data_IF_171066711016
#
_entry.id   IF_171066711016
#
_cell.length_a   1.000
_cell.length_b   1.000
_cell.length_c   1.000
_cell.angle_alpha   90.00
_cell.angle_beta   90.00
_cell.angle_gamma   90.00
#
_symmetry.space_group_name_H-M   'P 1'
#
loop_
_entity.id
_entity.type
_entity.pdbx_description
1 polymer ?
#
# COMPACT_ATOMS: atom_id res chain seq x y z
N UNK A 1 -12.75 12.31 -2.44
CA UNK A 1 -12.57 13.69 -2.21
C UNK A 1 -10.63 13.66 -2.10
N UNK A 2 -10.03 13.06 -1.17
CA UNK A 2 -9.08 13.37 -0.87
C UNK A 2 -8.05 12.76 -2.20
N UNK A 3 -8.25 11.52 -3.20
CA UNK A 3 -7.60 10.98 -3.82
C UNK A 3 -7.95 11.29 -5.45
N UNK A 4 -9.40 12.04 -5.53
CA UNK A 4 -9.88 12.75 -6.70
C UNK A 4 -9.26 14.34 -6.91
N UNK A 5 -9.22 15.26 -5.52
CA UNK A 5 -9.26 16.48 -6.01
C UNK A 5 -7.87 16.69 -4.97
N UNK A 6 -7.22 16.27 -4.88
CA UNK A 6 -5.96 16.29 -3.78
C UNK A 6 -6.43 16.65 -2.35
N UNK A 7 -5.21 16.88 -1.59
CA UNK A 7 -5.09 18.07 -0.32
C UNK A 7 -6.31 18.87 0.19
N UNK A 8 -6.08 19.87 -1.73
CA UNK A 8 -6.95 21.00 -1.00
C UNK A 8 -8.51 20.50 -1.48
N UNK A 9 -8.67 19.69 -2.09
CA UNK A 9 -9.90 18.81 -2.32
C UNK A 9 -10.67 19.03 -0.86
N UNK A 10 -10.34 18.75 -0.01
CA UNK A 10 -10.27 17.75 1.45
C UNK A 10 -10.77 19.74 2.34
N UNK A 11 -12.36 19.44 2.92
CA UNK A 11 -13.01 20.56 3.73
C UNK A 11 -14.38 20.00 4.33
N UNK A 12 -14.63 20.45 5.79
CA UNK A 12 -15.75 19.82 6.07
C UNK A 12 -16.86 19.75 5.62
N UNK A 13 -17.17 21.17 5.03
CA UNK A 13 -18.71 21.33 4.13
C UNK A 13 -18.66 20.43 2.78
N UNK A 14 -17.82 20.26 2.29
CA UNK A 14 -17.04 19.53 0.80
C UNK A 14 -17.48 18.42 1.57
N UNK A 15 -16.88 17.48 2.27
CA UNK A 15 -16.91 15.98 2.88
C UNK A 15 -18.85 16.00 3.18
N UNK A 16 -19.37 16.76 3.98
CA UNK A 16 -20.79 16.48 4.56
C UNK A 16 -21.53 17.37 2.51
N UNK A 17 -21.66 17.62 2.31
CA UNK A 17 -21.95 17.62 1.05
C UNK A 17 -21.78 16.37 0.23
N UNK A 18 -20.25 15.77 0.06
CA UNK A 18 -20.11 14.60 -0.53
C UNK A 18 -20.95 13.45 0.40
N UNK A 19 -21.10 13.15 1.00
CA UNK A 19 -21.66 12.28 2.40
C UNK A 19 -23.09 12.22 2.18
N UNK A 20 -23.78 13.86 1.88
CA UNK A 20 -25.20 13.74 1.99
C UNK A 20 -25.76 14.25 3.56
N UNK A 21 -24.69 14.88 4.21
CA UNK A 21 -24.99 15.10 5.57
C UNK A 21 -25.53 16.89 5.92
N UNK A 22 -26.35 16.76 6.74
CA UNK A 22 -26.47 18.17 7.32
C UNK A 22 -25.31 19.04 7.78
N UNK A 23 -25.05 20.61 6.69
CA UNK A 23 -24.40 21.24 7.50
C UNK A 23 -23.46 21.25 8.95
N UNK A 24 -22.58 20.93 8.68
CA UNK A 24 -21.10 21.08 10.27
C UNK A 24 -21.43 19.33 11.40
N UNK A 25 -21.86 18.49 10.49
CA UNK A 25 -21.59 17.29 11.07
C UNK A 25 -20.05 17.15 10.98
N UNK A 26 -19.85 16.97 9.77
CA UNK A 26 -18.23 16.87 9.57
C UNK A 26 -17.92 17.88 10.84
N UNK A 27 -17.42 18.85 10.99
CA UNK A 27 -17.15 19.59 12.08
C UNK A 27 -17.56 19.55 13.19
N UNK A 28 -18.75 18.46 13.39
CA UNK A 28 -18.90 18.14 15.02
C UNK A 28 -18.13 17.07 15.48
N UNK A 29 -17.44 15.92 14.48
CA UNK A 29 -16.55 14.70 14.77
C UNK A 29 -15.36 15.50 14.75
N UNK A 30 -14.74 15.98 13.70
CA UNK A 30 -13.43 16.66 13.30
C UNK A 30 -13.58 17.86 13.78
N UNK A 31 -13.10 18.30 14.93
CA UNK A 31 -13.25 20.28 14.99
C UNK A 31 -12.49 20.67 13.88
N UNK A 32 -10.94 20.51 13.18
CA UNK A 32 -10.59 21.25 12.74
C UNK A 32 -9.79 20.53 11.72
N UNK A 33 -9.23 21.01 10.07
CA UNK A 33 -8.43 20.55 9.00
C UNK A 33 -7.95 19.78 9.63
N UNK A 34 -6.93 19.59 10.54
CA UNK A 34 -6.16 18.56 10.87
C UNK A 34 -6.36 17.37 11.60
N UNK A 35 -7.65 17.70 12.64
CA UNK A 35 -8.49 16.17 12.98
C UNK A 35 -9.18 15.72 11.78
N UNK A 36 -9.60 16.02 10.81
CA UNK A 36 -9.99 15.11 9.84
C UNK A 36 -9.23 15.10 8.79
N UNK A 37 -7.82 15.24 8.48
CA UNK A 37 -6.88 14.84 8.03
C UNK A 37 -6.35 13.87 8.35
N UNK A 38 -5.80 13.65 9.87
CA UNK A 38 -5.97 12.64 11.02
C UNK A 38 -6.88 11.19 10.76
N UNK A 39 -7.71 11.48 10.58
CA UNK A 39 -9.10 10.51 10.84
C UNK A 39 -9.35 10.10 9.59
N UNK A 40 -8.97 10.98 8.18
CA UNK A 40 -8.66 10.51 7.17
C UNK A 40 -7.68 9.35 6.61
N UNK A 41 -6.47 9.57 7.28
CA UNK A 41 -4.86 8.52 7.54
C UNK A 41 -5.35 7.50 8.01
N UNK A 42 -5.69 7.50 9.41
CA UNK A 42 -6.03 6.37 10.13
C UNK A 42 -7.27 5.40 9.24
N UNK A 43 -8.35 6.05 8.52
CA UNK A 43 -9.23 5.23 7.95
C UNK A 43 -8.53 4.66 6.27
N UNK A 44 -7.68 5.15 6.08
CA UNK A 44 -6.84 4.82 4.75
C UNK A 44 -5.96 3.40 5.04
N UNK A 45 -5.35 3.66 6.56
CA UNK A 45 -4.70 2.57 6.62
C UNK A 45 -5.66 1.54 7.21
N UNK A 46 -6.42 1.55 7.74
CA UNK A 46 -7.33 0.58 8.47
C UNK A 46 -7.77 -0.35 7.48
N UNK A 47 -8.29 0.70 6.48
CA UNK A 47 -8.58 -0.19 5.01
C UNK A 47 -7.67 -1.05 3.86
N UNK A 48 -6.26 -0.53 3.95
CA UNK A 48 -4.96 -1.15 3.31
C UNK A 48 -4.69 -2.11 4.34
N UNK A 49 -4.86 -2.07 5.51
CA UNK A 49 -4.77 -3.13 6.55
C UNK A 49 -5.26 -4.53 6.27
N UNK A 50 -6.96 -4.31 6.47
CA UNK A 50 -7.78 -5.01 6.28
C UNK A 50 -7.94 -5.82 4.97
N UNK A 51 -7.41 -5.40 3.54
CA UNK A 51 -7.21 -5.98 2.71
C UNK A 51 -5.80 -6.88 2.24
N UNK A 52 -4.92 -6.48 3.40
CA UNK A 52 -4.26 -6.75 3.26
C UNK A 52 -3.68 -8.79 3.67
N UNK A 53 -4.63 -8.14 4.82
CA UNK A 53 -4.92 -9.66 6.09
C UNK A 53 -5.83 -10.81 5.37
N UNK A 54 -6.57 -9.87 4.90
CA UNK A 54 -7.70 -11.08 3.43
C UNK A 54 -7.02 -11.63 2.74
N UNK A 55 -6.02 -10.84 1.85
CA UNK A 55 -5.02 -12.11 1.35
C UNK A 55 -3.62 -12.30 1.67
N UNK A 56 -3.53 -12.38 2.84
CA UNK A 56 -2.54 -13.39 3.77
C UNK A 56 -3.60 -14.34 4.15
N UNK A 57 -4.97 -14.46 4.66
CA UNK A 57 -6.25 -15.85 4.89
C UNK A 57 -5.99 -16.14 3.26
N UNK A 58 -6.23 -15.82 2.32
CA UNK A 58 -6.42 -16.82 1.17
C UNK A 58 -5.54 -17.10 0.62
N UNK A 59 -4.52 -16.24 0.45
CA UNK A 59 -2.86 -17.18 0.65
C UNK A 59 -2.62 -18.46 1.23
N UNK A 60 -2.93 -18.58 2.81
CA UNK A 60 -2.06 -19.94 3.51
C UNK A 60 -3.34 -20.74 3.10
N UNK A 61 -4.70 -20.36 2.34
CA UNK A 61 -5.86 -21.70 2.25
C UNK A 61 -5.47 -22.53 1.14
N UNK A 62 -4.56 -22.68 0.12
CA UNK A 62 -3.84 -22.93 -0.70
C UNK A 62 -3.66 -23.69 -1.89
N UNK A 63 -5.35 -22.32 -2.57
CA UNK A 63 -6.04 -23.04 -3.74
C UNK A 63 -6.40 -21.42 -4.42
N UNK A 64 -6.00 -21.10 -4.21
CA UNK A 64 -6.51 -19.18 -4.75
C UNK A 64 -5.17 -18.55 -6.16
N UNK A 65 -6.03 -18.13 -6.91
CA UNK A 65 -4.99 -17.02 -7.96
C UNK A 65 -4.13 -16.30 -7.13
N UNK A 66 -4.67 -16.05 -5.66
CA UNK A 66 -3.69 -15.04 -5.04
C UNK A 66 -2.90 -15.80 -4.44
N UNK A 67 -2.28 -16.79 -4.35
CA UNK A 67 -0.80 -17.34 -3.66
C UNK A 67 0.65 -16.72 -4.06
N UNK A 68 1.51 -16.85 -3.81
CA UNK A 68 2.55 -16.07 -3.92
C UNK A 68 2.80 -15.05 -4.32
N UNK A 69 4.04 -14.34 -5.08
CA UNK A 69 4.13 -13.65 -6.03
C UNK A 69 3.41 -13.07 -6.80
N UNK A 70 2.52 -13.76 -7.34
CA UNK A 70 1.07 -13.96 -8.44
C UNK A 70 0.30 -13.06 -7.84
N UNK A 71 0.08 -13.06 -6.47
CA UNK A 71 -1.04 -13.20 -6.02
C UNK A 71 -0.75 -11.48 -5.70
N UNK A 72 0.45 -10.92 -4.70
CA UNK A 72 0.59 -9.75 -4.45
C UNK A 72 0.61 -9.22 -6.06
N UNK A 73 1.60 -9.47 -7.24
CA UNK A 73 1.52 -8.90 -8.42
C UNK A 73 0.10 -8.81 -9.34
N UNK A 74 -1.66 -9.32 -8.77
CA UNK A 74 -2.39 -9.15 -9.23
C UNK A 74 -3.12 -8.18 -8.84
N UNK A 75 -2.74 -8.17 -6.98
CA UNK A 75 -3.19 -6.73 -6.47
C UNK A 75 -2.73 -5.44 -6.51
N UNK A 76 -1.30 -5.14 -7.18
CA UNK A 76 -0.69 -4.19 -7.70
C UNK A 76 -1.16 -3.64 -8.34
N UNK A 77 -2.05 -4.28 -9.63
CA UNK A 77 -2.28 -4.31 -10.90
C UNK A 77 -3.78 -3.93 -10.11
N UNK A 78 -4.66 -4.83 -9.74
CA UNK A 78 -5.94 -3.97 -9.00
C UNK A 78 -5.96 -2.49 -8.38
N UNK A 79 -5.23 -2.21 -7.39
CA UNK A 79 -5.42 -1.51 -6.94
C UNK A 79 -4.26 0.06 -7.64
N UNK A 80 -3.93 0.03 -8.46
CA UNK A 80 -3.59 0.74 -9.76
C UNK A 80 -5.01 0.79 -10.42
N UNK A 81 -6.29 0.46 -10.41
CA UNK A 81 -7.45 0.42 -10.85
C UNK A 81 -8.60 1.23 -10.72
N UNK A 82 -9.14 1.49 -11.43
CA UNK A 82 -10.71 2.50 -10.54
C UNK A 82 -11.31 1.29 -9.95
N UNK A 83 -12.62 1.37 -9.12
CA UNK A 83 -11.88 2.59 -8.08
C UNK A 83 -10.86 2.65 -6.85
N UNK A 84 -10.42 1.56 -6.72
CA UNK A 84 -8.85 1.49 -6.15
C UNK A 84 -7.54 2.48 -5.74
N UNK A 85 -7.75 2.67 -7.08
CA UNK A 85 -6.67 3.76 -7.72
C UNK A 85 -6.91 5.19 -6.98
N UNK A 86 -8.39 5.15 -5.92
CA UNK A 86 -8.77 6.68 -5.73
C UNK A 86 -8.44 6.29 -4.37
N UNK A 87 -7.69 5.33 -3.65
CA UNK A 87 -7.39 5.26 -2.35
C UNK A 87 -5.72 5.48 -2.34
N UNK A 88 -5.38 4.92 -3.16
CA UNK A 88 -3.53 4.78 -3.53
C UNK A 88 -3.12 6.11 -3.54
N UNK A 89 -4.00 7.26 -4.57
CA UNK A 89 -3.89 8.58 -4.66
C UNK A 89 -4.06 9.29 -3.16
N UNK A 90 -5.08 9.08 -2.70
CA UNK A 90 -5.45 9.08 -0.75
C UNK A 90 -4.22 8.76 -0.40
N UNK A 91 -3.18 7.91 -0.29
CA UNK A 91 -2.19 7.64 0.43
C UNK A 91 -1.20 8.46 0.25
N UNK A 92 -0.97 8.75 -1.20
CA UNK A 92 0.70 9.54 -1.59
C UNK A 92 0.39 10.97 -1.49
N UNK A 93 -1.30 11.92 -1.27
CA UNK A 93 -1.65 12.91 -0.58
C UNK A 93 -0.86 12.89 0.55
N UNK A 94 -1.46 12.09 1.56
CA UNK A 94 -1.58 11.86 2.91
C UNK A 94 -0.10 11.76 3.07
N UNK A 95 1.17 11.29 2.55
CA UNK A 95 2.45 11.01 2.54
C UNK A 95 2.75 12.56 2.14
N UNK A 96 2.62 12.91 1.26
CA UNK A 96 3.33 14.20 1.12
C UNK A 96 2.85 15.78 1.80
N UNK A 97 1.57 15.19 2.72
CA UNK A 97 1.49 16.19 3.76
C UNK A 97 2.20 15.88 4.74
N UNK A 98 2.40 14.80 5.32
CA UNK A 98 3.16 14.09 6.56
C UNK A 98 4.75 14.70 6.67
N UNK A 99 5.04 14.93 5.55
CA UNK A 99 6.60 15.57 5.23
C UNK A 99 6.63 16.86 6.26
N UNK A 100 5.14 17.94 6.56
CA UNK A 100 5.40 19.10 7.27
C UNK A 100 4.37 19.14 8.67
N UNK A 101 4.03 17.70 8.88
CA UNK A 101 3.14 17.39 9.73
C UNK A 101 3.44 16.40 10.46
N UNK A 102 4.54 16.43 12.14
CA UNK A 102 4.54 15.43 12.74
C UNK A 102 3.42 14.49 12.89
N UNK A 103 2.18 15.17 13.77
CA UNK A 103 1.52 14.08 14.17
C UNK A 103 0.86 12.76 13.02
N UNK A 104 0.12 13.20 11.97
CA UNK A 104 0.59 12.70 10.18
C UNK A 104 1.43 11.92 10.01
N UNK A 105 2.77 12.35 10.34
CA UNK A 105 3.56 11.48 10.30
C UNK A 105 3.67 10.18 10.86
N UNK A 106 3.52 10.21 12.15
CA UNK A 106 3.63 9.29 12.88
C UNK A 106 2.29 8.07 12.52
N UNK A 107 1.26 8.66 12.13
CA UNK A 107 0.09 7.53 12.19
C UNK A 107 0.50 7.26 10.62
N UNK A 108 0.85 7.85 9.43
CA UNK A 108 1.55 7.26 8.02
C UNK A 108 3.11 6.39 8.65
N UNK A 109 3.48 6.50 9.46
CA UNK A 109 5.11 5.56 9.77
C UNK A 109 4.64 4.45 10.58
N UNK A 110 3.45 4.59 11.45
CA UNK A 110 2.54 3.17 12.00
C UNK A 110 2.18 2.06 10.70
N UNK A 111 1.48 2.98 10.02
CA UNK A 111 0.92 2.27 8.86
C UNK A 111 1.98 1.48 8.06
N UNK A 112 3.39 2.37 7.47
CA UNK A 112 4.03 1.82 7.03
C UNK A 112 4.85 0.31 7.44
N UNK A 113 5.16 0.74 8.69
CA UNK A 113 5.61 -0.45 9.64
C UNK A 113 5.19 -1.95 9.44
N UNK A 114 3.54 -1.57 9.88
CA UNK A 114 2.84 -3.30 9.59
C UNK A 114 2.70 -3.53 8.24
N UNK A 115 2.61 -2.92 7.19
CA UNK A 115 2.63 -3.14 5.51
C UNK A 115 3.88 -3.70 5.26
N UNK A 116 5.18 -3.42 6.10
CA UNK A 116 6.69 -3.83 6.32
C UNK A 116 6.26 -5.35 6.06
N UNK A 117 6.00 -5.03 7.73
CA UNK A 117 5.71 -6.67 8.54
C UNK A 117 5.11 -7.71 7.30
N UNK A 118 3.91 -7.47 6.80
CA UNK A 118 3.51 -8.08 6.34
C UNK A 118 4.24 -8.51 5.13
N UNK A 119 4.90 -8.14 4.26
CA UNK A 119 5.49 -7.97 3.17
C UNK A 119 6.58 -8.97 3.64
N UNK A 120 7.27 -8.66 4.29
CA UNK A 120 8.35 -9.73 5.24
C UNK A 120 7.78 -10.72 5.79
N UNK A 121 6.63 -11.09 5.92
CA UNK A 121 5.88 -12.07 6.20
C UNK A 121 5.61 -13.18 4.74
N UNK A 122 5.29 -12.91 3.92
CA UNK A 122 5.21 -12.74 2.58
C UNK A 122 6.43 -12.94 1.58
N UNK A 123 7.23 -12.50 1.42
CA UNK A 123 8.89 -12.51 1.58
C UNK A 123 9.72 -13.83 1.88
N UNK A 124 9.51 -13.82 3.05
CA UNK A 124 9.81 -15.65 3.64
C UNK A 124 8.92 -16.66 3.68
N UNK A 125 7.84 -16.37 3.09
CA UNK A 125 6.65 -17.63 2.58
C UNK A 125 7.09 -17.97 1.08
N UNK A 126 7.75 -17.00 0.64
CA UNK A 126 7.80 -16.96 -0.92
C UNK A 126 9.88 -17.74 -1.13
N UNK A 127 9.77 -18.06 -0.12
CA UNK A 127 11.65 -18.58 -0.05
C UNK A 127 11.25 -20.16 -0.07
N UNK A 128 12.33 -20.79 -1.23
CA UNK A 128 12.32 -22.19 -1.66
C UNK A 128 12.36 -22.51 -0.43
N UNK A 129 11.40 -24.41 0.04
CA UNK A 129 11.53 -24.66 1.09
C UNK A 129 12.91 -25.13 1.28
N UNK A 130 13.44 -25.65 1.01
CA UNK A 130 15.02 -25.75 0.90
C UNK A 130 16.21 -24.78 1.72
N UNK A 131 15.86 -23.22 1.23
CA UNK A 131 16.59 -22.27 1.50
C UNK A 131 15.95 -21.45 2.61
N UNK A 132 17.05 -20.96 3.49
CA UNK A 132 16.71 -20.25 5.01
C UNK A 132 17.47 -19.13 4.77
N UNK A 133 17.32 -18.08 3.82
CA UNK A 133 18.03 -16.92 4.03
C UNK A 133 18.06 -16.23 5.34
N UNK A 134 19.53 -15.28 5.76
CA UNK A 134 19.89 -14.95 6.47
C UNK A 134 18.98 -13.42 6.95
N UNK A 135 18.32 -12.88 7.46
CA UNK A 135 17.24 -11.97 8.22
C UNK A 135 17.92 -10.77 7.49
N UNK A 136 18.92 -10.36 7.47
CA UNK A 136 19.52 -9.29 6.57
C UNK A 136 18.87 -9.60 4.84
N UNK A 137 19.32 -10.77 5.00
CA UNK A 137 18.87 -10.60 3.06
C UNK A 137 17.21 -11.20 2.93
N UNK A 138 17.03 -11.20 3.88
CA UNK A 138 15.30 -10.85 3.79
C UNK A 138 14.53 -9.18 3.75
N UNK A 139 15.63 -8.94 4.97
CA UNK A 139 15.23 -7.78 5.02
C UNK A 139 15.47 -6.81 3.81
N UNK A 140 16.79 -6.95 3.06
CA UNK A 140 16.97 -6.38 1.94
C UNK A 140 15.92 -6.81 0.89
N UNK A 141 15.45 -7.67 0.34
CA UNK A 141 14.44 -9.09 -0.22
C UNK A 141 13.26 -7.56 -0.16
N UNK A 142 12.97 -7.77 1.29
CA UNK A 142 11.38 -7.06 1.65
C UNK A 142 11.30 -5.55 1.39
N UNK A 143 12.67 -4.52 1.25
CA UNK A 143 12.91 -3.47 1.32
C UNK A 143 12.97 -3.43 -0.34
N UNK A 144 13.53 -3.94 -0.82
CA UNK A 144 13.61 -3.84 -2.55
C UNK A 144 11.97 -4.00 -3.23
N UNK A 145 11.49 -5.11 -2.77
CA UNK A 145 10.15 -5.83 -3.40
C UNK A 145 9.27 -4.06 -3.01
N UNK A 146 9.17 -3.36 -1.39
CA UNK A 146 8.13 -2.48 -1.29
C UNK A 146 9.04 -1.90 -2.14
N UNK A 147 10.06 -1.44 -2.64
CA UNK A 147 10.57 -0.27 -3.11
C UNK A 147 9.91 -0.12 -4.75
N UNK A 148 10.11 -1.65 -5.56
CA UNK A 148 9.54 -1.42 -7.13
C UNK A 148 7.88 -1.30 -6.89
N UNK A 149 7.49 -2.04 -5.95
CA UNK A 149 5.89 -1.63 -5.92
C UNK A 149 5.18 -0.35 -5.74
N UNK A 150 6.46 0.44 -4.51
CA UNK A 150 5.55 1.75 -4.68
C UNK A 150 5.81 2.37 -6.26
N UNK A 151 7.13 2.15 -6.52
CA UNK A 151 7.14 2.98 -8.16
C UNK A 151 6.16 2.80 -8.95
N UNK A 152 5.42 1.35 -8.87
CA UNK A 152 4.63 0.38 -9.95
C UNK A 152 3.11 1.35 -9.74
N UNK A 153 2.74 1.80 -8.11
CA UNK A 153 2.14 2.44 -7.61
C UNK A 153 1.71 3.81 -8.13
N UNK A 154 3.01 4.47 -7.80
CA UNK A 154 2.96 5.84 -8.61
C UNK A 154 2.89 6.42 -9.80
N UNK A 155 3.18 5.64 -10.42
CA UNK A 155 3.14 5.12 -11.85
C UNK A 155 1.37 5.70 -12.06
N UNK A 156 0.73 3.94 -11.81
CA UNK A 156 -0.32 3.64 -11.60
C UNK A 156 -1.56 4.93 -11.17
N UNK A 157 -0.92 5.79 -10.63
CA UNK A 157 -2.02 7.10 -9.99
C UNK A 157 -1.42 8.61 -11.32
N UNK A 158 -0.44 8.14 -11.71
CA UNK A 158 -0.75 9.04 -13.16
C UNK A 158 -1.18 8.90 -14.37
N UNK A 159 -1.95 7.54 -14.40
CA UNK A 159 -2.86 6.87 -15.67
C UNK A 159 -2.21 6.70 -16.78
N UNK A 160 -0.44 6.01 -16.17
CA UNK A 160 0.51 5.60 -17.16
C UNK A 160 0.12 4.22 -17.02
N UNK A 161 0.31 3.35 -18.31
CA UNK A 161 0.43 1.80 -18.36
C UNK A 161 -0.63 0.95 -18.40
N UNK A 162 -2.26 1.61 -19.26
CA UNK A 162 -2.93 0.52 -19.74
C UNK A 162 -2.84 -1.86 -19.96
N UNK A 163 -1.38 -1.45 -20.10
CA UNK A 163 -0.78 -3.03 -20.67
C UNK A 163 -0.01 -3.62 -19.38
N UNK A 164 0.07 -3.32 -18.09
CA UNK A 164 0.80 -3.63 -16.89
C UNK A 164 0.30 -5.14 -17.02
N UNK A 165 1.10 -6.46 -16.89
CA UNK A 165 0.04 -7.93 -16.44
C UNK A 165 0.50 -7.76 -15.24
N UNK A 166 -0.41 -8.75 -14.28
CA UNK A 166 0.28 -9.04 -13.07
C UNK A 166 1.21 -10.33 -13.67
N UNK A 167 1.52 -11.29 -14.45
CA UNK A 167 2.90 -11.45 -15.18
C UNK A 167 3.75 -11.10 -15.38
N UNK A 168 3.82 -9.96 -15.94
CA UNK A 168 5.05 -8.93 -15.69
C UNK A 168 5.78 -8.81 -14.49
N UNK A 169 4.53 -8.21 -13.72
CA UNK A 169 4.85 -7.69 -12.06
C UNK A 169 5.52 -8.91 -11.06
N UNK A 170 4.89 -9.86 -11.69
CA UNK A 170 5.33 -11.37 -10.66
C UNK A 170 6.95 -12.16 -11.35
N UNK A 171 6.91 -11.62 -12.37
CA UNK A 171 8.38 -11.64 -13.01
C UNK A 171 9.80 -10.96 -12.38
N UNK A 172 9.46 -9.87 -12.61
CA UNK A 172 9.99 -9.03 -11.72
C UNK A 172 10.55 -8.93 -10.15
N UNK A 173 9.19 -9.32 -9.27
CA UNK A 173 9.26 -9.51 -7.87
C UNK A 173 10.14 -10.88 -7.89
N UNK A 174 10.07 -11.54 -8.69
CA UNK A 174 10.53 -12.80 -7.94
C UNK A 174 12.19 -12.62 -8.49
N UNK A 175 12.65 -11.84 -9.87
CA UNK A 175 13.80 -11.51 -9.96
C UNK A 175 14.70 -10.34 -9.02
N UNK A 176 14.00 -10.16 -8.44
CA UNK A 176 14.35 -8.57 -7.65
C UNK A 176 14.74 -9.80 -6.18
N UNK A 177 13.79 -10.30 -5.64
CA UNK A 177 14.40 -11.91 -4.39
C UNK A 177 15.28 -12.44 -5.03
N UNK A 178 15.25 -13.27 -6.10
CA UNK A 178 16.67 -14.37 -6.66
C UNK A 178 17.76 -13.26 -6.64
N UNK A 179 17.74 -12.17 -7.36
CA UNK A 179 18.91 -11.44 -7.51
C UNK A 179 19.44 -10.98 -6.06
N UNK A 180 18.94 -10.74 -5.29
CA UNK A 180 19.31 -9.81 -3.74
C UNK A 180 20.19 -11.05 -3.00
N UNK A 181 19.60 -12.34 -3.58
CA UNK A 181 19.69 -13.56 -2.67
C UNK A 181 21.22 -13.72 -2.92
N UNK A 182 21.27 -13.74 -4.73
CA UNK A 182 22.66 -14.28 -5.36
C UNK A 182 23.69 -13.28 -5.25
N UNK A 183 23.34 -12.24 -4.88
CA UNK A 183 24.78 -11.05 -4.68
C UNK A 183 25.23 -10.87 -2.68
N UNK A 184 24.37 -11.76 -1.98
CA UNK A 184 24.96 -11.58 -0.70
C UNK A 184 25.19 -13.25 -0.26
N UNK A 185 25.45 -13.88 -1.39
CA UNK A 185 25.74 -15.71 -1.00
C UNK A 185 26.35 -15.56 -2.47
N UNK A 186 27.55 -14.92 -2.44
CA UNK A 186 28.29 -15.61 -3.54
C UNK A 186 29.51 -16.87 -3.49
N UNK A 187 28.96 -18.05 -4.52
CA UNK A 187 29.57 -19.36 -4.37
C UNK A 187 31.07 -19.24 -3.88
#
# INVERSE_FOLDING_TARGET
MLGADGARGLSHPKVDRRARMPAGTTSFYFRTRKALMHAVAARVTELDLADLRAMSELADDGDGLVSGTLGLATMVVLAGTAPWVTRTRARYELAMEAGREPELAEIMRQSTTQFHELVRRAVTHWQPDDCQPDPAVLDEQTYAVLRFVNGVMVESCQGHDPDRSAEQIDRLIRAIIGGVREQRDPD
#
